data_IF_683296551245
#
_entry.id   IF_683296551245
#
_cell.length_a   1.000
_cell.length_b   1.000
_cell.length_c   1.000
_cell.angle_alpha   90.00
_cell.angle_beta   90.00
_cell.angle_gamma   90.00
#
_symmetry.space_group_name_H-M   'P 1'
#
loop_
_entity.id
_entity.type
_entity.pdbx_description
1 polymer ?
#
# COMPACT_ATOMS: atom_id res chain seq x y z
N UNK A 1 1.62 -7.95 -15.57
CA UNK A 1 2.09 -8.61 -14.95
C UNK A 1 3.63 -8.20 -14.09
N UNK A 2 4.41 -7.32 -14.69
CA UNK A 2 5.22 -6.87 -13.85
C UNK A 2 5.00 -6.13 -12.65
N UNK A 3 3.91 -5.88 -12.68
CA UNK A 3 3.16 -5.07 -11.27
C UNK A 3 3.39 -5.91 -10.28
N UNK A 4 2.11 -6.72 -10.39
CA UNK A 4 1.78 -7.81 -9.68
C UNK A 4 3.38 -8.72 -8.83
N UNK A 5 4.37 -8.96 -9.78
CA UNK A 5 5.38 -10.04 -9.59
C UNK A 5 6.03 -8.80 -8.73
N UNK A 6 6.35 -7.23 -8.56
CA UNK A 6 7.15 -6.37 -7.72
C UNK A 6 6.47 -6.34 -6.61
N UNK A 7 5.17 -6.64 -7.01
CA UNK A 7 3.92 -5.93 -5.18
C UNK A 7 4.41 -7.34 -4.53
N UNK A 8 4.51 -8.61 -4.86
CA UNK A 8 4.61 -10.35 -3.89
C UNK A 8 6.12 -9.95 -3.53
N UNK A 9 7.64 -9.16 -4.15
CA UNK A 9 8.67 -9.00 -3.86
C UNK A 9 8.73 -8.32 -2.96
N UNK A 10 7.85 -6.96 -3.30
CA UNK A 10 8.05 -6.06 -2.02
C UNK A 10 7.21 -6.75 -0.82
N UNK A 11 5.98 -7.53 -0.70
CA UNK A 11 5.17 -8.23 0.26
C UNK A 11 5.83 -9.07 1.06
N UNK A 12 6.76 -9.94 0.51
CA UNK A 12 7.48 -10.95 0.65
C UNK A 12 8.54 -10.69 1.54
N UNK A 13 9.44 -8.98 0.83
CA UNK A 13 10.34 -8.74 1.56
C UNK A 13 9.86 -7.86 2.89
N UNK A 14 8.85 -7.06 2.86
CA UNK A 14 8.03 -6.69 4.36
C UNK A 14 7.67 -7.76 5.40
N UNK A 15 7.40 -9.06 4.78
CA UNK A 15 7.05 -10.51 5.73
C UNK A 15 8.35 -10.83 6.52
N UNK A 16 9.55 -10.36 5.46
CA UNK A 16 11.28 -10.90 6.36
C UNK A 16 11.66 -10.22 6.84
N UNK A 17 11.19 -8.86 6.89
CA UNK A 17 11.51 -7.69 7.49
C UNK A 17 10.39 -8.02 8.74
N UNK A 18 9.00 -7.99 8.96
CA UNK A 18 8.24 -8.26 10.36
C UNK A 18 8.89 -9.25 10.69
N UNK A 19 8.96 -10.29 10.10
CA UNK A 19 9.40 -11.88 10.94
C UNK A 19 10.39 -11.78 11.97
N UNK A 20 11.89 -11.09 11.09
CA UNK A 20 13.03 -10.63 11.46
C UNK A 20 12.78 -9.97 13.56
N UNK A 21 12.00 -8.85 12.77
CA UNK A 21 11.76 -7.59 13.77
C UNK A 21 10.98 -8.13 15.09
N UNK A 22 10.12 -9.00 14.92
CA UNK A 22 9.55 -9.93 15.80
C UNK A 22 10.20 -11.13 16.35
N UNK A 23 11.11 -11.57 15.59
CA UNK A 23 12.41 -12.11 16.60
C UNK A 23 13.06 -11.58 17.16
N UNK A 24 13.79 -10.56 17.24
CA UNK A 24 14.27 -9.85 17.94
C UNK A 24 13.59 -8.24 18.92
N UNK A 25 12.39 -8.01 18.62
CA UNK A 25 12.26 -7.12 19.44
C UNK A 25 10.25 -7.69 19.95
N UNK A 26 10.52 -8.65 19.79
CA UNK A 26 8.95 -9.13 20.06
C UNK A 26 7.93 -7.93 19.86
N UNK A 27 7.07 -8.22 20.74
CA UNK A 27 5.68 -7.29 20.21
C UNK A 27 5.92 -5.68 21.04
N UNK A 28 7.15 -5.60 21.17
CA UNK A 28 7.25 -4.76 21.53
C UNK A 28 7.42 -2.81 20.52
N UNK A 29 7.86 -4.13 19.25
CA UNK A 29 7.97 -2.96 17.96
C UNK A 29 6.79 -3.05 16.71
N UNK A 30 6.64 -4.21 17.03
CA UNK A 30 5.77 -4.75 16.16
C UNK A 30 4.52 -5.59 16.23
N UNK A 31 3.35 -4.67 15.98
CA UNK A 31 2.24 -5.00 16.45
C UNK A 31 1.43 -6.92 16.05
N UNK A 32 0.88 -7.26 17.00
CA UNK A 32 0.65 -8.53 16.49
C UNK A 32 -0.14 -8.48 15.46
N UNK A 33 -1.33 -7.86 15.17
CA UNK A 33 -1.63 -7.35 14.02
C UNK A 33 -0.62 -7.28 12.77
N UNK A 34 0.41 -7.14 12.07
CA UNK A 34 1.38 -6.72 11.68
C UNK A 34 0.43 -7.68 10.10
N UNK A 35 0.63 -8.42 10.40
CA UNK A 35 0.18 -9.99 9.40
C UNK A 35 -1.18 -9.52 8.95
N UNK A 36 -2.40 -8.52 9.18
CA UNK A 36 -3.63 -8.71 9.05
C UNK A 36 -3.27 -7.17 7.80
N UNK A 37 -2.07 -6.24 8.80
CA UNK A 37 -1.81 -4.81 7.96
C UNK A 37 -1.17 -5.19 6.58
N UNK A 38 -0.38 -6.02 6.76
CA UNK A 38 0.40 -6.36 5.26
C UNK A 38 -0.72 -7.40 4.15
N UNK A 39 -1.55 -7.87 4.74
CA UNK A 39 -2.60 -8.61 3.80
C UNK A 39 -3.52 -7.26 3.32
N UNK A 40 -3.87 -6.55 4.25
CA UNK A 40 -4.91 -5.05 4.27
C UNK A 40 -4.20 -4.28 2.98
N UNK A 41 -2.96 -3.84 3.13
CA UNK A 41 -2.12 -2.95 1.98
C UNK A 41 -1.14 -4.07 0.55
N UNK A 42 -1.21 -5.40 1.08
CA UNK A 42 -1.40 -5.99 -0.32
C UNK A 42 -2.73 -6.00 -1.07
N UNK A 43 -3.61 -6.08 -0.65
CA UNK A 43 -5.12 -6.22 -1.84
C UNK A 43 -5.20 -4.92 -1.43
N UNK A 44 -5.29 -3.44 -1.10
CA UNK A 44 -5.70 -2.48 -1.54
C UNK A 44 -5.23 -2.07 -2.20
N UNK A 45 -2.90 -2.05 -2.58
CA UNK A 45 -2.59 -1.59 -3.54
C UNK A 45 -2.63 -2.61 -4.87
N UNK A 46 -3.33 -4.00 -4.94
CA UNK A 46 -3.59 -4.38 -5.85
C UNK A 46 -4.58 -4.21 -6.56
N UNK A 47 -5.89 -3.70 -5.92
CA UNK A 47 -7.09 -3.44 -5.70
C UNK A 47 -7.05 -1.54 -6.77
N UNK A 48 -6.00 -1.11 -5.63
CA UNK A 48 -5.99 0.51 -6.93
C UNK A 48 -5.36 0.34 -7.77
N UNK A 49 -4.20 -0.19 -8.17
CA UNK A 49 -4.03 -0.84 -9.33
C UNK A 49 -4.38 -1.26 -10.45
N UNK A 50 -5.65 -2.07 -10.08
CA UNK A 50 -6.98 -2.59 -10.84
C UNK A 50 -7.30 -1.76 -11.25
N UNK A 51 -8.47 -1.10 -10.77
CA UNK A 51 -8.94 0.09 -10.95
C UNK A 51 -8.24 0.85 -11.78
N UNK A 52 -7.16 1.50 -11.21
CA UNK A 52 -6.48 2.55 -12.56
C UNK A 52 -6.33 2.01 -13.76
N UNK A 53 -5.62 0.20 -13.62
CA UNK A 53 -5.51 -0.53 -15.23
C UNK A 53 -7.08 -0.26 -15.97
N UNK A 54 -7.93 -0.17 -15.16
CA UNK A 54 -9.39 -0.22 -16.02
C UNK A 54 -9.85 1.16 -16.57
N UNK A 55 -9.72 1.93 -15.67
CA UNK A 55 -9.88 3.49 -15.80
C UNK A 55 -8.68 3.86 -17.02
N UNK A 56 -7.45 3.25 -17.59
CA UNK A 56 -7.25 3.48 -18.34
C UNK A 56 -7.44 2.91 -19.80
N UNK A 57 -7.64 1.55 -19.72
CA UNK A 57 -8.51 0.92 -20.54
C UNK A 57 -9.54 1.42 -21.24
N UNK A 58 -10.49 1.67 -20.37
CA UNK A 58 -12.01 2.23 -20.82
C UNK A 58 -11.61 3.94 -21.13
N UNK A 59 -10.89 4.78 -20.21
CA UNK A 59 -10.72 6.16 -21.12
C UNK A 59 -9.26 6.79 -20.67
N UNK A 60 -8.94 6.53 -21.47
CA UNK A 60 -7.09 6.94 -21.28
C UNK A 60 -6.87 8.25 -20.79
N UNK A 61 -7.35 9.08 -21.74
CA UNK A 61 -7.42 10.60 -21.31
C UNK A 61 -7.92 10.87 -19.77
N UNK A 62 -8.89 10.28 -19.37
CA UNK A 62 -9.30 10.35 -17.94
C UNK A 62 -8.18 9.76 -16.82
N UNK A 63 -7.43 9.36 -17.25
CA UNK A 63 -6.23 8.21 -16.53
C UNK A 63 -5.78 9.00 -14.89
N UNK A 64 -5.50 10.42 -15.08
CA UNK A 64 -5.06 10.92 -13.97
C UNK A 64 -6.21 11.22 -12.84
N UNK A 65 -8.08 10.98 -13.40
CA UNK A 65 -8.60 11.53 -12.39
C UNK A 65 -9.11 10.07 -11.92
N UNK A 66 -8.82 8.59 -12.57
CA UNK A 66 -8.93 7.45 -11.63
C UNK A 66 -8.04 7.10 -10.88
N UNK A 67 -6.80 7.68 -11.21
CA UNK A 67 -5.59 7.64 -10.10
C UNK A 67 -5.52 8.24 -8.71
N UNK A 68 -6.22 9.55 -9.02
CA UNK A 68 -6.53 10.25 -7.88
C UNK A 68 -7.38 9.81 -7.01
N UNK A 69 -8.82 9.65 -8.21
CA UNK A 69 -10.16 8.26 -7.27
C UNK A 69 -9.31 7.19 -6.31
N UNK A 70 -8.69 6.35 -6.99
CA UNK A 70 -8.07 5.37 -6.02
C UNK A 70 -6.97 5.53 -4.91
N UNK A 71 -6.20 6.49 -4.58
CA UNK A 71 -5.51 7.26 -4.04
C UNK A 71 -6.68 8.09 -2.62
N UNK A 72 -7.73 8.10 -3.25
CA UNK A 72 -8.18 8.78 -2.36
C UNK A 72 -9.10 8.34 -1.62
N UNK A 73 -9.35 6.63 -2.44
CA UNK A 73 -10.29 5.62 -1.48
C UNK A 73 -9.38 5.16 -0.78
N UNK A 74 -8.09 4.80 -1.04
CA UNK A 74 -7.08 4.08 -0.53
C UNK A 74 -6.98 4.93 0.92
N UNK A 75 -6.86 6.36 1.03
CA UNK A 75 -6.79 6.81 2.16
C UNK A 75 -7.74 6.91 3.24
N UNK A 76 -9.19 6.99 2.72
CA UNK A 76 -10.30 6.70 3.33
C UNK A 76 -10.22 5.11 3.73
N UNK A 77 -9.96 4.64 3.08
CA UNK A 77 -10.35 3.21 4.10
C UNK A 77 -9.37 2.86 5.03
N UNK A 78 -8.13 3.60 4.36
CA UNK A 78 -6.67 3.69 5.42
C UNK A 78 -7.04 4.18 7.15
N UNK A 79 -7.56 5.32 6.56
CA UNK A 79 -8.15 6.30 7.97
C UNK A 79 -9.21 5.92 8.72
N UNK A 80 -10.33 4.72 8.31
CA UNK A 80 -11.19 4.04 8.56
C UNK A 80 -10.97 2.61 9.22
N UNK A 81 -10.25 2.40 8.96
CA UNK A 81 -9.37 1.05 9.34
C UNK A 81 -8.37 1.74 11.01
N UNK A 82 -7.59 2.72 10.81
CA UNK A 82 -6.75 3.02 11.96
C UNK A 82 -7.87 3.90 12.86
N UNK A 83 -8.96 3.90 12.60
CA UNK A 83 -10.36 5.01 13.47
C UNK A 83 -10.89 3.91 14.37
N UNK A 84 -11.43 3.06 13.48
CA UNK A 84 -11.93 1.65 13.87
C UNK A 84 -11.18 0.87 15.01
N UNK A 85 -9.67 0.68 14.25
CA UNK A 85 -8.66 0.00 15.56
C UNK A 85 -8.89 0.72 16.81
N UNK A 86 -8.64 2.15 16.59
CA UNK A 86 -8.06 2.68 17.67
C UNK A 86 -9.72 3.37 18.56
N UNK A 87 -10.28 3.18 18.05
CA UNK A 87 -11.98 2.76 18.88
C UNK A 87 -12.08 1.87 19.72
N UNK A 88 -12.08 0.72 19.13
CA UNK A 88 -12.52 -0.80 19.96
C UNK A 88 -10.79 -1.15 20.53
N UNK A 89 -9.39 -0.73 20.60
CA UNK A 89 -8.75 -1.42 21.21
C UNK A 89 -7.92 -0.09 21.88
N UNK A 90 -7.30 -0.51 23.30
CA UNK A 90 -6.57 0.69 24.15
C UNK A 90 -5.23 0.57 23.93
N UNK A 91 -4.72 -1.02 24.02
CA UNK A 91 -3.60 -1.45 24.06
C UNK A 91 -3.06 -1.38 22.61
N UNK A 92 -1.73 -0.89 22.88
CA UNK A 92 -0.75 -1.22 21.27
C UNK A 92 -1.06 -0.18 20.42
N UNK A 93 -2.16 0.43 20.97
CA UNK A 93 -3.18 1.79 20.05
C UNK A 93 -1.35 2.63 19.05
N UNK A 94 -0.85 3.01 19.94
CA UNK A 94 0.84 3.99 19.26
C UNK A 94 1.43 2.83 18.39
N UNK A 95 1.74 1.44 18.83
CA UNK A 95 2.53 0.30 18.05
C UNK A 95 1.79 -0.06 16.56
N UNK A 96 0.14 -0.07 16.94
CA UNK A 96 -0.67 -0.08 16.25
C UNK A 96 -0.63 0.73 14.84
N UNK A 97 -0.61 2.02 15.17
CA UNK A 97 -0.58 3.40 14.21
C UNK A 97 1.01 3.44 13.66
N UNK A 98 2.10 3.69 14.18
CA UNK A 98 3.18 3.52 13.57
C UNK A 98 3.38 2.27 12.81
N UNK A 99 3.37 1.31 13.08
CA UNK A 99 3.27 0.07 12.23
C UNK A 99 2.24 0.46 10.67
N UNK A 100 1.11 0.50 10.99
CA UNK A 100 -0.10 0.94 10.06
C UNK A 100 0.80 1.84 9.12
N UNK A 101 1.58 2.92 9.80
CA UNK A 101 1.58 4.08 8.20
C UNK A 101 3.01 3.97 7.76
N UNK A 102 3.29 3.25 8.46
CA UNK A 102 5.30 2.70 7.99
C UNK A 102 4.99 1.73 7.03
N UNK A 103 3.43 1.14 6.93
CA UNK A 103 3.44 0.46 6.07
C UNK A 103 2.98 1.35 4.72
N UNK A 104 1.96 1.97 5.02
CA UNK A 104 1.18 2.92 4.18
C UNK A 104 1.82 4.02 3.63
N UNK A 105 3.21 4.06 3.81
CA UNK A 105 3.98 4.69 3.27
C UNK A 105 4.89 4.10 2.32
N UNK A 106 5.29 2.75 2.47
CA UNK A 106 6.00 1.73 1.59
C UNK A 106 5.19 1.30 0.67
N UNK A 107 4.26 1.30 0.54
CA UNK A 107 2.60 0.31 -0.57
C UNK A 107 2.84 1.68 -1.40
N UNK A 108 2.23 3.27 -0.64
CA UNK A 108 2.16 4.53 -1.37
C UNK A 108 3.44 4.15 -2.36
N UNK A 109 4.53 4.65 -1.64
CA UNK A 109 5.78 4.62 -2.05
C UNK A 109 5.53 3.70 -3.49
N UNK A 110 5.92 2.64 -3.46
CA UNK A 110 6.06 1.39 -4.27
C UNK A 110 5.20 1.98 -5.45
N UNK A 111 3.18 1.99 -5.17
CA UNK A 111 2.27 2.49 -6.08
C UNK A 111 3.04 3.79 -7.08
N UNK A 112 3.45 4.64 -6.37
CA UNK A 112 3.74 5.93 -6.90
C UNK A 112 4.94 5.60 -7.77
N UNK A 113 5.91 4.93 -7.32
CA UNK A 113 7.26 4.69 -8.12
C UNK A 113 6.54 3.60 -9.67
N UNK A 114 6.22 2.99 -9.21
CA UNK A 114 5.39 1.97 -10.33
C UNK A 114 4.95 2.29 -11.67
N UNK A 115 4.27 3.79 -11.07
CA UNK A 115 3.62 4.09 -11.88
C UNK A 115 4.40 5.32 -13.18
N UNK A 116 5.20 5.75 -12.30
CA UNK A 116 5.98 6.75 -12.38
C UNK A 116 7.31 6.14 -13.94
N UNK A 117 7.79 4.89 -13.60
CA UNK A 117 8.32 4.05 -13.83
C UNK A 117 8.00 3.81 -15.45
N UNK A 118 6.71 3.32 -15.24
CA UNK A 118 5.62 3.10 -16.70
C UNK A 118 5.27 4.36 -17.54
N UNK A 119 5.31 5.73 -17.12
CA UNK A 119 5.19 7.10 -17.68
C UNK A 119 6.42 7.01 -18.48
N UNK A 120 7.56 6.99 -17.59
CA UNK A 120 8.89 7.55 -18.10
C UNK A 120 9.23 7.38 -19.51
N UNK A 121 8.91 5.90 -20.14
CA UNK A 121 9.59 5.95 -21.83
C UNK A 121 8.39 6.72 -22.62
N UNK A 122 7.01 6.76 -22.31
CA UNK A 122 6.12 7.37 -23.12
C UNK A 122 6.08 8.72 -23.41
N UNK A 123 6.89 9.30 -22.12
CA UNK A 123 7.38 10.92 -21.78
C UNK A 123 8.23 11.32 -23.17
N UNK A 124 9.79 10.37 -23.06
CA UNK A 124 11.00 10.74 -23.98
C UNK A 124 10.42 10.19 -25.38
N UNK A 125 9.51 9.51 -26.03
CA UNK A 125 9.02 9.56 -27.25
C UNK A 125 8.10 10.75 -28.00
N UNK A 126 7.70 12.01 -27.58
CA UNK A 126 7.09 12.56 -27.75
C UNK A 126 8.42 14.25 -27.73
N UNK A 127 9.12 13.91 -27.19
CA UNK A 127 10.64 15.04 -27.61
C UNK A 127 11.29 14.30 -28.63
#
# INVERSE_FOLDING_TARGET
MKFFRNLFILAAALCVVAAVLLQFSGNAVVHSFIWHMLGFFVFVTGFTHYLTDLGYKNDPDNFQAYYFASMGFRMVLSIGVVALFAYFYKEGRLQFVFNFFALYFLFTGFEIYSLLANLRPNLKRQN
#
